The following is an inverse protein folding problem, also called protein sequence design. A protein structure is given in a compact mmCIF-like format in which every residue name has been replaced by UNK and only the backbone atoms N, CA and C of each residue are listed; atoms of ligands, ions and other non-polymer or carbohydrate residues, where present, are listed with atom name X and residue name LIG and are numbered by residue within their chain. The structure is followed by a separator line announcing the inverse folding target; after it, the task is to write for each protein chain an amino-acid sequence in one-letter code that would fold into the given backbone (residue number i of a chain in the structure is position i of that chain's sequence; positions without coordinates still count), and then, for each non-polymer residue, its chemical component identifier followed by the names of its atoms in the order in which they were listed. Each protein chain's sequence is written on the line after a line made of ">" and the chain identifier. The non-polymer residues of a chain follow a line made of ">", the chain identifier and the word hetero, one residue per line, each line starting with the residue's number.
data_IF_911427156177
#
_entry.id   IF_911427156177
#
_cell.length_a   1.000
_cell.length_b   1.000
_cell.length_c   1.000
_cell.angle_alpha   90.00
_cell.angle_beta   90.00
_cell.angle_gamma   90.00
#
_symmetry.space_group_name_H-M   'P 1'
#
loop_
_entity.id
_entity.type
_entity.pdbx_description
1 polymer ?
#
# COMPACT_ATOMS: atom_id res chain seq x y z
N UNK A 1 -7.98 14.30 -10.22
CA UNK A 1 -6.43 13.94 -10.56
C UNK A 1 -5.88 13.49 -9.50
N UNK A 2 -5.28 12.17 -9.12
CA UNK A 2 -4.37 11.67 -8.11
C UNK A 2 -2.96 11.85 -8.58
N UNK A 3 -2.31 12.23 -7.24
CA UNK A 3 -0.33 11.95 -7.43
C UNK A 3 -0.37 10.58 -6.41
N UNK A 4 0.54 10.11 -6.58
CA UNK A 4 1.44 9.17 -6.27
C UNK A 4 2.69 9.50 -6.04
N UNK A 5 3.41 9.74 -4.92
CA UNK A 5 4.99 10.10 -4.67
C UNK A 5 5.54 8.42 -4.46
N UNK A 6 6.53 8.74 -4.75
CA UNK A 6 7.49 7.15 -4.84
C UNK A 6 9.01 7.72 -4.20
N UNK A 7 9.33 7.18 -2.94
CA UNK A 7 10.82 7.92 -2.32
C UNK A 7 11.61 6.33 -1.85
N UNK A 8 12.85 6.20 -2.05
CA UNK A 8 13.58 5.23 -1.81
C UNK A 8 13.99 5.51 -0.16
N UNK A 9 13.58 6.38 0.38
CA UNK A 9 13.75 6.82 2.01
C UNK A 9 12.41 6.23 2.58
N UNK A 10 12.85 5.62 3.82
CA UNK A 10 12.53 4.98 4.63
C UNK A 10 11.43 6.50 5.62
N UNK A 11 10.13 6.23 5.46
CA UNK A 11 8.93 7.06 6.35
C UNK A 11 8.27 6.81 7.43
N UNK A 12 8.34 7.28 8.42
CA UNK A 12 7.24 7.49 9.57
C UNK A 12 5.80 8.21 9.82
N UNK A 13 5.04 8.28 10.58
CA UNK A 13 3.94 9.14 10.86
C UNK A 13 3.91 8.97 12.45
N UNK A 14 2.89 10.10 13.03
CA UNK A 14 2.99 10.04 14.33
C UNK A 14 2.26 8.92 15.04
N UNK A 15 3.00 8.13 15.39
CA UNK A 15 2.43 7.13 16.69
C UNK A 15 2.81 5.81 16.03
N UNK A 16 3.41 5.75 15.01
CA UNK A 16 3.93 4.71 14.46
C UNK A 16 5.25 4.48 13.63
N UNK A 17 6.74 3.57 13.91
CA UNK A 17 7.88 3.50 14.12
C UNK A 17 8.05 3.52 12.52
N UNK A 18 7.42 3.01 11.67
CA UNK A 18 7.60 3.18 10.20
C UNK A 18 5.91 3.39 9.16
N UNK A 19 5.99 3.36 8.50
CA UNK A 19 4.84 2.96 7.23
C UNK A 19 5.73 2.91 5.78
N UNK A 20 4.67 1.69 5.38
CA UNK A 20 5.25 1.64 3.98
C UNK A 20 4.44 2.42 2.82
N UNK A 21 3.59 3.20 3.42
CA UNK A 21 2.65 4.22 2.87
C UNK A 21 1.97 5.39 3.38
N UNK A 22 1.51 6.67 3.10
CA UNK A 22 0.06 7.20 3.14
C UNK A 22 -0.27 8.04 2.50
N UNK A 23 -2.13 8.27 2.50
CA UNK A 23 -2.85 9.01 1.51
C UNK A 23 -3.03 10.08 2.60
N UNK A 24 -3.21 11.70 1.57
CA UNK A 24 -3.61 12.44 2.27
C UNK A 24 -4.93 12.44 1.25
N UNK A 25 -5.95 12.11 1.43
CA UNK A 25 -7.18 12.02 0.42
C UNK A 25 -8.03 12.49 0.15
N UNK A 26 -7.59 14.29 0.91
CA UNK A 26 -8.58 15.26 0.64
C UNK A 26 -7.75 16.59 -0.03
N UNK A 27 -6.19 16.10 -0.11
CA UNK A 27 -5.28 16.40 -1.24
C UNK A 27 -5.05 15.75 -2.83
N UNK A 28 -5.63 14.59 -2.65
CA UNK A 28 -5.58 13.45 -3.66
C UNK A 28 -4.31 13.41 -3.64
N UNK A 29 -3.52 12.87 -3.11
CA UNK A 29 -1.91 12.50 -3.26
C UNK A 29 -1.62 11.91 -1.86
N UNK A 30 -1.15 10.67 -2.44
CA UNK A 30 -0.58 9.86 -1.45
C UNK A 30 1.17 9.20 -1.89
N UNK A 31 2.00 8.83 -0.63
CA UNK A 31 3.22 8.23 -1.15
C UNK A 31 3.29 6.80 -0.40
N UNK A 32 4.07 6.01 -1.03
CA UNK A 32 5.15 5.08 -0.94
C UNK A 32 6.56 5.11 -0.51
N UNK A 33 6.47 4.95 0.35
CA UNK A 33 8.07 3.97 0.79
C UNK A 33 8.77 3.25 0.38
N UNK A 34 9.77 2.78 -0.49
CA UNK A 34 10.01 1.97 -0.71
C UNK A 34 11.83 0.89 -0.03
N UNK A 35 12.34 1.85 1.03
CA UNK A 35 13.18 1.45 1.44
C UNK A 35 13.20 -0.14 2.30
N UNK A 36 11.46 -0.22 3.11
CA UNK A 36 10.78 -1.55 3.41
C UNK A 36 10.75 -2.62 2.81
N UNK A 37 10.33 -2.05 1.46
CA UNK A 37 9.99 -3.34 0.70
C UNK A 37 11.26 -4.44 -0.23
N UNK A 38 12.62 -3.60 0.30
CA UNK A 38 13.84 -4.63 -0.26
C UNK A 38 14.04 -5.56 0.84
N UNK A 39 14.15 -6.38 0.18
CA UNK A 39 14.89 -7.89 0.99
C UNK A 39 16.06 -7.32 1.94
N UNK A 40 16.85 -6.62 1.31
CA UNK A 40 17.90 -6.42 1.69
C UNK A 40 17.92 -5.61 2.51
N UNK A 41 16.68 -5.03 2.92
CA UNK A 41 16.35 -4.12 4.46
C UNK A 41 16.47 -5.25 5.51
N UNK A 42 16.13 -6.07 5.42
CA UNK A 42 15.75 -7.59 6.59
C UNK A 42 17.25 -8.53 6.22
N UNK A 43 18.48 -8.34 5.74
CA UNK A 43 19.63 -8.57 5.52
C UNK A 43 19.43 -9.76 4.76
N UNK A 44 18.54 -9.89 3.89
CA UNK A 44 18.06 -10.82 3.01
C UNK A 44 18.99 -10.61 1.90
N UNK A 45 18.75 -11.77 0.84
CA UNK A 45 19.24 -11.26 -0.55
C UNK A 45 18.21 -10.94 -1.58
N UNK A 46 18.95 -10.01 -2.44
CA UNK A 46 17.70 -9.29 -3.07
C UNK A 46 16.58 -10.00 -4.17
N UNK A 47 15.73 -10.18 -3.65
CA UNK A 47 14.46 -10.87 -5.02
C UNK A 47 13.38 -9.62 -5.50
N UNK A 48 13.91 -9.72 -6.57
CA UNK A 48 13.29 -8.03 -8.23
C UNK A 48 12.29 -8.51 -8.34
N UNK A 49 11.91 -9.47 -7.93
CA UNK A 49 10.31 -10.31 -8.29
C UNK A 49 9.31 -9.45 -7.66
N UNK A 50 9.93 -9.72 -6.11
CA UNK A 50 9.39 -9.56 -5.09
C UNK A 50 9.44 -8.28 -4.32
N UNK A 51 10.84 -7.58 -4.97
CA UNK A 51 10.09 -6.16 -4.90
C UNK A 51 8.94 -5.56 -5.83
N UNK A 52 9.47 -6.03 -6.66
CA UNK A 52 8.32 -4.96 -7.68
C UNK A 52 6.60 -5.55 -7.31
N UNK A 53 6.36 -6.82 -6.94
CA UNK A 53 5.06 -6.77 -6.22
C UNK A 53 4.63 -6.81 -4.92
N UNK A 54 5.64 -6.21 -3.97
CA UNK A 54 5.47 -5.27 -3.24
C UNK A 54 4.75 -3.83 -3.29
N UNK A 55 6.07 -3.25 -4.05
CA UNK A 55 5.92 -1.98 -4.62
C UNK A 55 4.81 -1.42 -5.45
N UNK A 56 4.00 -2.97 -6.06
CA UNK A 56 2.50 -2.93 -6.70
C UNK A 56 1.47 -2.95 -5.29
N UNK A 57 1.46 -3.79 -4.50
CA UNK A 57 0.62 -3.30 -3.37
C UNK A 57 0.30 -2.69 -2.60
N UNK A 58 1.63 -2.15 -2.33
CA UNK A 58 1.16 -0.67 -1.77
C UNK A 58 1.00 0.23 -2.65
N UNK A 59 1.23 0.58 -3.41
CA UNK A 59 0.79 1.24 -4.66
C UNK A 59 -0.31 1.41 -4.95
N UNK A 60 -0.80 0.51 -5.04
CA UNK A 60 -2.25 0.03 -4.85
C UNK A 60 -3.12 0.09 -3.80
N UNK A 61 -2.98 0.11 -2.61
CA UNK A 61 -3.19 0.26 -1.21
C UNK A 61 -3.53 1.43 -1.10
N UNK A 62 -2.38 2.27 -1.64
CA UNK A 62 -2.52 3.86 -1.00
C UNK A 62 -3.14 4.70 -2.35
N UNK A 63 -3.71 4.10 -3.27
CA UNK A 63 -4.11 4.98 -4.38
C UNK A 63 -5.84 4.43 -3.92
N UNK A 64 -6.22 2.96 -3.24
CA UNK A 64 -7.10 2.84 -2.62
C UNK A 64 -7.93 3.66 -1.86
N UNK A 65 -7.32 3.96 -0.86
CA UNK A 65 -7.39 5.25 0.15
C UNK A 65 -7.67 6.50 -0.95
N UNK A 66 -6.99 6.89 -1.87
CA UNK A 66 -7.41 8.14 -2.35
C UNK A 66 -8.70 8.04 -3.34
N UNK A 67 -9.73 6.91 -3.60
CA UNK A 67 -10.66 6.77 -4.20
C UNK A 67 -11.31 6.41 -2.93
N UNK A 68 -11.56 6.32 -1.58
CA UNK A 68 -12.20 6.52 -0.46
C UNK A 68 -12.69 5.38 0.15
N UNK A 69 -11.78 4.24 -0.04
CA UNK A 69 -11.64 2.99 0.56
C UNK A 69 -10.66 3.03 2.01
N UNK A 70 -11.45 2.27 3.05
CA UNK A 70 -10.99 2.24 3.85
C UNK A 70 -9.95 0.71 4.34
N UNK A 71 -9.57 0.67 5.56
CA UNK A 71 -9.07 -0.75 5.48
C UNK A 71 -9.29 -1.58 5.72
N UNK A 72 -9.47 -2.77 5.54
CA UNK A 72 -10.09 -3.96 5.06
C UNK A 72 -9.52 -5.27 5.92
N UNK A 73 -10.54 -5.99 6.75
CA UNK A 73 -9.72 -7.01 7.74
C UNK A 73 -9.67 -8.28 6.92
N UNK A 74 -9.99 -8.38 5.65
CA UNK A 74 -9.88 -9.53 4.93
C UNK A 74 -8.25 -9.41 4.52
N UNK A 75 -7.28 -10.14 5.05
CA UNK A 75 -5.63 -10.06 5.32
C UNK A 75 -5.43 -10.58 3.39
N UNK A 76 -6.27 -11.08 2.59
CA UNK A 76 -5.54 -11.52 1.08
C UNK A 76 -6.10 -10.08 -0.07
N UNK A 77 -6.98 -9.07 1.18
CA UNK A 77 -7.53 -7.87 0.10
C UNK A 77 -5.94 -6.76 0.19
N UNK A 78 -6.12 -6.46 -1.04
CA UNK A 78 -4.61 -5.22 -1.32
C UNK A 78 -5.08 -3.99 -0.42
N UNK A 79 -6.44 -3.90 0.40
CA UNK A 79 -6.97 -3.11 1.47
C UNK A 79 -6.60 -3.74 2.81
N UNK A 80 -5.92 -4.41 3.04
CA UNK A 80 -5.90 -4.83 4.15
C UNK A 80 -4.52 -4.02 5.18
N UNK A 81 -4.84 -3.56 6.33
CA UNK A 81 -3.88 -3.07 6.56
C UNK A 81 -2.07 -3.71 7.05
N UNK A 82 -0.77 -3.26 6.39
CA UNK A 82 0.13 -3.80 6.33
C UNK A 82 1.66 -3.34 7.39
N UNK A 83 1.03 -4.12 8.94
CA UNK A 83 1.58 -3.80 10.49
C UNK A 83 3.32 -4.22 9.85
N UNK A 84 3.56 -5.35 9.02
CA UNK A 84 4.92 -6.08 8.83
C UNK A 84 5.13 -5.93 7.37
N UNK A 85 6.50 -6.20 6.69
CA UNK A 85 6.27 -7.03 5.43
C UNK A 85 5.82 -8.44 5.42
N UNK A 86 5.41 -9.15 6.30
CA UNK A 86 4.88 -10.68 6.40
C UNK A 86 3.01 -9.91 5.79
N UNK A 87 2.84 -9.17 6.59
CA UNK A 87 1.53 -8.70 6.15
C UNK A 87 1.37 -8.30 4.83
N UNK A 88 2.73 -7.33 4.03
CA UNK A 88 2.20 -7.08 2.68
C UNK A 88 2.53 -8.28 1.81
N UNK A 89 3.11 -9.46 1.89
CA UNK A 89 3.28 -10.12 1.37
C UNK A 89 2.49 -11.44 1.49
N UNK A 90 1.35 -10.89 2.58
CA UNK A 90 0.30 -12.42 2.50
C UNK A 90 -1.02 -11.53 1.45
N UNK A 91 -0.74 -9.75 1.72
CA UNK A 91 -2.05 -9.85 0.88
C UNK A 91 -1.75 -9.85 -0.45
N UNK A 92 -2.89 -10.21 -1.25
CA UNK A 92 -2.93 -9.76 -2.90
C UNK A 92 -2.98 -8.15 -3.35
N UNK A 93 -2.59 -7.98 -4.45
CA UNK A 93 -2.40 -6.91 -5.19
C UNK A 93 -4.05 -6.45 -5.73
N UNK A 94 -5.39 -7.27 -5.52
CA UNK A 94 -6.31 -7.33 -6.03
C UNK A 94 -7.26 -6.88 -4.56
N UNK A 95 -8.14 -6.23 -5.38
CA UNK A 95 -9.49 -6.19 -3.84
C UNK A 95 -10.33 -7.23 -3.77
N UNK A 96 -10.40 -7.66 -2.56
CA UNK A 96 -11.17 -8.71 -2.45
C UNK A 96 -12.78 -7.91 -3.19
N UNK A 97 -14.14 -9.01 -3.17
CA UNK A 97 -15.24 -8.26 -4.18
C UNK A 97 -15.74 -7.62 -2.95
N UNK A 98 -15.93 -7.52 -1.78
CA UNK A 98 -16.03 -6.00 -0.91
C UNK A 98 -15.77 -4.52 -1.24
N UNK A 99 -14.49 -4.66 -1.41
CA UNK A 99 -13.54 -3.26 -1.50
C UNK A 99 -13.53 -3.24 -3.03
N UNK A 100 -13.77 -4.27 -4.18
CA UNK A 100 -13.96 -4.11 -5.67
C UNK A 100 -14.98 -3.67 -5.87
N UNK A 101 -15.98 -3.72 -5.28
CA UNK A 101 -17.69 -3.24 -5.54
C UNK A 101 -17.53 -1.66 -5.02
N UNK A 102 -16.74 -1.48 -3.90
CA UNK A 102 -16.66 0.12 -3.31
C UNK A 102 -16.29 0.44 -4.60
N UNK A 103 -15.02 0.24 -4.70
CA UNK A 103 -14.15 0.67 -6.19
C UNK A 103 -15.18 1.61 -6.54
N UNK A 104 -15.98 0.44 -7.48
CA UNK A 104 -16.53 0.41 -8.70
C UNK A 104 -17.62 1.52 -8.53
N UNK A 105 -18.20 1.63 -7.17
CA UNK A 105 -18.99 2.90 -6.81
C UNK A 105 -18.69 3.87 -7.14
N UNK A 106 -17.58 4.14 -6.39
CA UNK A 106 -16.85 5.80 -6.04
C UNK A 106 -16.01 5.93 -6.87
N UNK A 107 -15.21 5.14 -8.09
CA UNK A 107 -14.71 6.17 -9.13
C UNK A 107 -15.17 6.41 -9.87
N UNK A 108 -16.94 6.54 -9.97
CA UNK A 108 -17.72 6.80 -11.28
C UNK A 108 -18.14 8.00 -10.58
N UNK A 109 -17.57 8.58 -9.37
CA UNK A 109 -17.75 9.74 -8.94
C UNK A 109 -16.75 10.80 -9.94
#
# INVERSE_FOLDING_TARGET
>A
EFILGITDKDLYTSGLNFIFGEAAIYAGVAVIALARLHQNFYGLPEDKTLFKQRSLKEAVHELGHLYGLDHCPDPHCVMHFSNSIEDTDGKSASFCKNCRKKFEFLRKK
#
